data_IF_558950441742
#
_entry.id   IF_558950441742
#
_cell.length_a   1.000
_cell.length_b   1.000
_cell.length_c   1.000
_cell.angle_alpha   90.00
_cell.angle_beta   90.00
_cell.angle_gamma   90.00
#
_symmetry.space_group_name_H-M   'P 1'
#
loop_
_entity.id
_entity.type
_entity.pdbx_description
1 polymer ?
#
# COMPACT_ATOMS: atom_id res chain seq x y z
N UNK A 1 -9.02 2.31 21.62
CA UNK A 1 -9.82 2.79 20.55
C UNK A 1 -9.45 1.79 19.50
N UNK A 2 -10.81 0.95 18.80
CA UNK A 2 -10.65 0.22 18.02
C UNK A 2 -10.22 1.24 16.37
N UNK A 3 -9.04 0.35 15.82
CA UNK A 3 -8.29 0.77 14.87
C UNK A 3 -9.31 0.50 13.61
N UNK A 4 -9.92 -0.68 13.53
CA UNK A 4 -11.09 -0.75 12.38
C UNK A 4 -11.91 0.32 11.86
N UNK A 5 -12.03 1.23 12.90
CA UNK A 5 -13.30 2.61 12.98
C UNK A 5 -12.26 3.44 11.91
N UNK A 6 -11.17 3.70 11.92
CA UNK A 6 -10.59 4.88 11.24
C UNK A 6 -9.93 4.40 10.07
N UNK A 7 -10.01 2.99 9.27
CA UNK A 7 -10.08 3.14 8.16
C UNK A 7 -10.74 3.62 7.14
N UNK A 8 -10.43 4.43 5.95
CA UNK A 8 -10.68 4.58 5.37
C UNK A 8 -11.83 3.78 4.51
N UNK A 9 -13.47 4.74 4.04
CA UNK A 9 -14.29 3.60 3.06
C UNK A 9 -13.99 3.44 1.90
N UNK A 10 -12.60 4.15 1.13
CA UNK A 10 -12.38 4.42 -0.14
C UNK A 10 -10.79 4.12 -0.14
N UNK A 11 -10.71 2.97 -0.66
CA UNK A 11 -8.93 2.95 -1.35
C UNK A 11 -8.61 3.11 -2.67
N UNK A 12 -8.72 4.05 -3.10
CA UNK A 12 -7.97 3.99 -4.27
C UNK A 12 -6.85 2.91 -5.07
N UNK A 13 -6.98 2.25 -6.06
CA UNK A 13 -6.17 1.47 -6.72
C UNK A 13 -5.04 2.30 -7.42
N UNK A 14 -3.87 1.96 -6.48
CA UNK A 14 -2.53 2.71 -7.38
C UNK A 14 -2.17 1.30 -8.10
N UNK A 15 -2.74 1.45 -9.91
CA UNK A 15 -2.29 0.69 -11.02
C UNK A 15 -1.54 1.65 -11.91
N UNK A 16 -0.26 2.13 -11.38
CA UNK A 16 0.80 2.73 -12.06
C UNK A 16 2.04 1.85 -11.50
N UNK A 17 2.82 1.82 -12.69
CA UNK A 17 4.48 1.46 -13.15
C UNK A 17 5.42 2.15 -12.96
N UNK A 18 5.40 3.53 -12.62
CA UNK A 18 5.89 4.64 -12.22
C UNK A 18 5.67 4.69 -11.02
N UNK A 19 6.94 5.22 -10.35
CA UNK A 19 6.41 6.24 -8.91
C UNK A 19 6.43 7.01 -9.28
N UNK A 20 7.03 8.15 -9.90
CA UNK A 20 6.69 9.33 -10.22
C UNK A 20 5.31 10.05 -10.65
N UNK A 21 4.29 8.87 -11.66
CA UNK A 21 3.15 9.04 -12.04
C UNK A 21 2.26 8.86 -10.03
N UNK A 22 2.65 7.70 -9.32
CA UNK A 22 2.15 7.22 -8.19
C UNK A 22 2.06 8.51 -7.32
N UNK A 23 3.13 9.56 -7.16
CA UNK A 23 3.50 9.88 -6.28
C UNK A 23 3.02 11.36 -6.94
N UNK A 24 2.97 11.87 -7.98
CA UNK A 24 1.67 12.30 -8.70
C UNK A 24 0.16 12.51 -8.11
N UNK A 25 -0.26 11.66 -8.75
CA UNK A 25 -1.58 11.53 -8.67
C UNK A 25 -2.11 11.38 -6.96
N UNK A 26 -1.34 11.19 -5.82
CA UNK A 26 -1.32 11.37 -4.80
C UNK A 26 -1.79 13.07 -4.28
N UNK A 27 -0.80 13.54 -5.28
CA UNK A 27 -1.66 15.01 -4.72
C UNK A 27 -3.12 15.74 -5.04
N UNK A 28 -3.91 15.03 -5.53
CA UNK A 28 -4.58 15.66 -5.89
C UNK A 28 -6.12 14.99 -5.54
N UNK A 29 -5.61 13.85 -4.26
CA UNK A 29 -6.30 13.60 -3.44
C UNK A 29 -6.15 13.75 -1.82
N UNK A 30 -7.54 12.88 -0.85
CA UNK A 30 -7.07 13.97 0.00
C UNK A 30 -6.72 12.54 1.12
N UNK A 31 -5.97 12.61 2.46
CA UNK A 31 -5.46 11.06 2.98
C UNK A 31 -6.39 10.89 3.79
N UNK A 32 -7.28 11.86 4.25
CA UNK A 32 -8.46 11.51 4.77
C UNK A 32 -9.65 11.12 4.57
N UNK A 33 -10.20 11.16 3.12
CA UNK A 33 -10.85 10.23 2.99
C UNK A 33 -10.42 9.50 1.64
N UNK A 34 -9.51 8.72 1.71
CA UNK A 34 -8.88 7.97 0.46
C UNK A 34 -8.03 7.14 1.22
N UNK A 35 -7.95 6.08 1.22
CA UNK A 35 -7.02 5.13 1.35
C UNK A 35 -6.17 4.51 0.29
N UNK A 36 -4.88 4.27 -0.04
CA UNK A 36 -4.36 3.51 -1.21
C UNK A 36 -4.05 2.42 -1.35
N UNK A 37 -4.91 1.40 -2.46
CA UNK A 37 -4.91 0.17 -2.75
C UNK A 37 -3.33 -0.46 -3.46
N UNK A 38 -2.24 -0.84 -3.05
CA UNK A 38 -1.05 -1.32 -3.34
C UNK A 38 -0.78 -2.78 -4.07
N UNK A 39 -0.63 -2.73 -5.10
CA UNK A 39 -1.02 -4.15 -5.74
C UNK A 39 0.52 -4.30 -5.83
N UNK A 40 0.49 -6.14 -6.43
CA UNK A 40 1.99 -6.67 -6.58
C UNK A 40 2.69 -5.66 -7.55
N UNK A 41 2.30 -5.37 -8.75
CA UNK A 41 3.35 -4.69 -9.79
C UNK A 41 3.78 -3.59 -9.12
N UNK A 42 3.64 -2.78 -8.18
CA UNK A 42 4.03 -1.04 -7.92
C UNK A 42 4.73 -1.81 -6.88
N UNK A 43 3.98 -2.75 -5.70
CA UNK A 43 4.85 -2.85 -4.84
C UNK A 43 6.40 -3.86 -5.18
N UNK A 44 6.06 -4.70 -5.95
CA UNK A 44 7.42 -5.75 -6.14
C UNK A 44 8.67 -4.52 -6.86
N UNK A 45 8.32 -3.54 -7.51
CA UNK A 45 9.01 -2.36 -8.48
C UNK A 45 9.73 -1.47 -7.23
N UNK A 46 8.83 -1.19 -6.15
CA UNK A 46 9.51 0.07 -5.55
C UNK A 46 9.29 -0.29 -4.30
N UNK A 47 9.20 -1.22 -3.81
CA UNK A 47 9.22 -2.27 -2.18
C UNK A 47 8.82 -1.16 -1.41
N UNK A 48 9.09 -1.25 -0.04
CA UNK A 48 8.65 -0.71 1.09
C UNK A 48 9.05 0.64 1.06
N UNK A 49 9.94 1.27 0.77
CA UNK A 49 10.09 2.51 0.63
C UNK A 49 8.61 3.27 0.23
N UNK A 50 8.08 3.05 -0.60
CA UNK A 50 7.10 3.62 -0.98
C UNK A 50 6.13 3.65 -0.38
N UNK A 51 5.80 3.22 0.47
CA UNK A 51 5.08 2.96 1.56
C UNK A 51 5.16 3.53 2.40
N UNK A 52 6.47 3.93 2.72
CA UNK A 52 6.83 4.39 4.02
C UNK A 52 6.53 5.90 3.55
N UNK A 53 6.81 6.35 2.40
CA UNK A 53 5.85 7.60 1.51
C UNK A 53 4.79 8.10 1.22
N UNK A 54 4.39 6.96 1.32
CA UNK A 54 2.53 7.12 1.86
C UNK A 54 2.57 7.27 2.89
N UNK A 55 2.69 6.88 3.98
CA UNK A 55 2.28 7.11 5.13
C UNK A 55 2.60 8.13 5.93
N UNK A 56 4.17 9.07 5.70
CA UNK A 56 4.40 10.11 5.67
C UNK A 56 3.38 11.54 5.40
N UNK A 57 2.43 11.06 4.22
CA UNK A 57 1.95 12.11 3.42
C UNK A 57 0.44 11.94 4.13
N UNK A 58 0.08 10.93 5.10
CA UNK A 58 -0.98 10.78 5.77
C UNK A 58 -2.21 9.82 5.06
N UNK A 59 -1.87 9.06 4.18
CA UNK A 59 -2.15 8.09 4.06
C UNK A 59 -2.48 6.44 4.13
N UNK A 60 -3.34 6.12 4.80
CA UNK A 60 -3.55 4.54 4.88
C UNK A 60 -3.02 3.26 3.90
N UNK A 61 -2.65 2.63 3.76
CA UNK A 61 -2.43 1.30 2.55
C UNK A 61 -3.00 0.20 2.83
N UNK A 62 -3.36 -0.29 1.66
CA UNK A 62 -3.66 -2.19 1.91
C UNK A 62 -3.09 -2.35 0.86
N UNK A 63 -2.17 -3.56 0.84
CA UNK A 63 -1.44 -4.13 0.10
C UNK A 63 -2.26 -5.49 -0.43
N UNK A 64 -2.60 -5.19 -2.13
CA UNK A 64 -3.17 -6.37 -2.34
C UNK A 64 -2.15 -7.14 -3.33
N UNK A 65 -1.80 -8.42 -2.94
CA UNK A 65 -0.77 -9.77 -3.49
C UNK A 65 -1.32 -10.52 -4.11
N UNK A 66 -2.80 -10.77 -4.10
CA UNK A 66 -3.19 -11.59 -4.76
C UNK A 66 -2.48 -12.96 -5.53
N UNK A 67 -1.34 -13.50 -4.63
CA UNK A 67 -0.92 -14.88 -5.81
C UNK A 67 -0.21 -15.91 -4.61
N UNK A 68 -0.69 -16.97 -5.72
CA UNK A 68 -0.03 -17.97 -4.35
C UNK A 68 1.11 -18.07 -3.85
N UNK A 69 1.97 -18.39 -4.69
CA UNK A 69 3.45 -17.93 -4.21
C UNK A 69 4.20 -17.16 -4.55
N UNK A 70 4.43 -16.72 -3.26
CA UNK A 70 5.14 -15.35 -2.62
C UNK A 70 6.77 -15.69 -3.05
N UNK A 71 7.44 -15.11 -3.92
CA UNK A 71 8.97 -15.22 -4.00
C UNK A 71 9.41 -14.40 -2.36
N UNK A 72 10.82 -15.33 -1.78
CA UNK A 72 11.11 -15.18 -0.74
C UNK A 72 11.23 -13.55 -0.58
N UNK A 73 11.95 -12.73 -1.04
CA UNK A 73 12.35 -11.32 -1.23
C UNK A 73 10.89 -10.51 -1.23
N UNK A 74 9.99 -11.02 -1.44
CA UNK A 74 8.23 -10.48 -1.69
C UNK A 74 7.56 -10.20 -0.39
N UNK A 75 7.80 -11.38 0.05
CA UNK A 75 7.56 -12.11 2.03
C UNK A 75 8.23 -11.38 2.79
N UNK A 76 9.52 -10.77 2.68
CA UNK A 76 10.37 -10.41 3.60
C UNK A 76 10.00 -8.84 3.37
N UNK A 77 9.74 -8.78 2.07
CA UNK A 77 8.94 -7.10 1.84
C UNK A 77 7.93 -7.09 2.26
N UNK A 78 7.11 -7.98 2.16
CA UNK A 78 5.43 -7.39 3.06
C UNK A 78 5.95 -7.88 4.90
N UNK A 79 6.49 -8.66 4.96
CA UNK A 79 6.86 -8.24 6.53
C UNK A 79 7.16 -6.75 6.55
N UNK A 80 7.75 -6.62 6.16
CA UNK A 80 8.66 -5.04 6.82
C UNK A 80 7.72 -3.90 6.15
N UNK A 81 7.08 -4.07 5.17
CA UNK A 81 5.91 -3.60 5.25
C UNK A 81 4.56 -3.33 6.18
N UNK A 82 4.61 -4.49 6.73
CA UNK A 82 3.66 -4.81 7.76
C UNK A 82 3.72 -4.21 9.22
N UNK A 83 5.07 -4.23 9.24
CA UNK A 83 6.27 -3.73 10.21
C UNK A 83 6.01 -2.27 10.14
N UNK A 84 5.48 -1.20 9.31
CA UNK A 84 5.51 0.29 8.97
C UNK A 84 4.21 0.66 9.34
N UNK A 85 3.35 -0.33 9.28
CA UNK A 85 1.89 -0.17 9.50
C UNK A 85 1.23 -0.09 8.34
N UNK A 86 1.07 -0.91 7.40
CA UNK A 86 0.21 -0.72 6.47
C UNK A 86 -1.19 -1.13 7.23
N UNK A 87 -2.42 -0.73 6.67
CA UNK A 87 -3.46 -0.85 7.57
C UNK A 87 -4.56 -2.41 7.06
N UNK A 88 -4.05 -2.80 6.14
CA UNK A 88 -4.14 -3.95 5.31
C UNK A 88 -3.51 -4.70 4.23
N UNK A 89 -3.40 -6.05 4.41
CA UNK A 89 -2.67 -6.46 3.30
C UNK A 89 -3.48 -7.87 3.41
N UNK A 90 -3.56 -8.33 1.61
CA UNK A 90 -4.30 -9.51 1.77
C UNK A 90 -2.85 -10.30 0.34
N UNK A 91 -3.00 -11.38 0.77
CA UNK A 91 -2.13 -12.13 -0.14
C UNK A 91 -3.03 -13.64 -0.04
N UNK A 92 -2.71 -14.39 -1.44
CA UNK A 92 -3.69 -15.92 -1.52
C UNK A 92 -2.48 -16.46 -0.86
N UNK A 93 -2.74 -17.48 -0.28
CA UNK A 93 -1.97 -18.94 0.96
C UNK A 93 -2.00 -19.83 -0.67
#
# INVERSE_FOLDING_TARGET
MNKLLNLPKIFVAMDFNDINLAKEFTKKIDPKLCGLKIGKELFTSTGPDLIKWFHEKGFKTFLDLKFHDIPTTVKKACISAAKLGVALVNVHA
#
